data_IF_749091960354
#
_entry.id   IF_749091960354
#
_cell.length_a   1.000
_cell.length_b   1.000
_cell.length_c   1.000
_cell.angle_alpha   90.00
_cell.angle_beta   90.00
_cell.angle_gamma   90.00
#
_symmetry.space_group_name_H-M   'P 1'
#
loop_
_entity.id
_entity.type
_entity.pdbx_description
1 polymer ?
#
# COMPACT_ATOMS: atom_id res chain seq x y z
N UNK A 1 -6.27 -3.64 -9.45
CA UNK A 1 -4.95 -4.91 -9.08
C UNK A 1 -4.26 -4.30 -7.95
N UNK A 2 -3.79 -3.03 -8.00
CA UNK A 2 -2.55 -2.50 -6.91
C UNK A 2 -3.90 -2.50 -5.47
N UNK A 3 -5.05 -2.38 -5.59
CA UNK A 3 -5.92 -1.90 -4.41
C UNK A 3 -5.51 -3.42 -3.21
N UNK A 4 -5.79 -4.95 -3.75
CA UNK A 4 -6.03 -5.37 -3.18
C UNK A 4 -4.11 -6.05 -2.46
N UNK A 5 -3.19 -5.86 -3.37
CA UNK A 5 -1.90 -5.96 -3.20
C UNK A 5 -1.71 -5.04 -1.71
N UNK A 6 -1.95 -3.54 -2.20
CA UNK A 6 -1.58 -2.41 -1.07
C UNK A 6 -2.31 -3.17 0.35
N UNK A 7 -3.68 -3.66 0.48
CA UNK A 7 -4.27 -4.11 1.50
C UNK A 7 -3.54 -4.97 2.11
N UNK A 8 -3.37 -6.22 1.24
CA UNK A 8 -2.31 -7.15 1.96
C UNK A 8 -0.84 -6.75 3.02
N UNK A 9 -0.14 -5.74 1.41
CA UNK A 9 0.82 -5.15 2.57
C UNK A 9 1.15 -4.46 3.87
N UNK A 10 0.18 -3.84 3.74
CA UNK A 10 -0.26 -2.74 4.67
C UNK A 10 -0.53 -3.66 5.89
N UNK A 11 -1.92 -4.87 5.34
CA UNK A 11 -2.20 -5.42 6.75
C UNK A 11 -0.95 -6.48 7.22
N UNK A 12 0.12 -6.64 6.36
CA UNK A 12 1.01 -7.27 7.11
C UNK A 12 2.08 -6.43 7.98
N UNK A 13 2.34 -5.63 6.85
CA UNK A 13 3.49 -3.88 7.69
C UNK A 13 2.79 -3.64 9.42
N UNK A 14 1.40 -3.44 9.24
CA UNK A 14 0.67 -3.00 10.47
C UNK A 14 0.62 -4.04 11.51
N UNK A 15 0.78 -5.23 11.50
CA UNK A 15 0.62 -6.43 12.61
C UNK A 15 2.40 -6.46 12.65
N UNK A 16 3.48 -5.66 12.78
CA UNK A 16 4.70 -5.68 13.00
C UNK A 16 4.79 -4.79 14.30
N UNK A 17 5.22 -5.85 15.71
CA UNK A 17 5.50 -4.99 16.87
C UNK A 17 6.52 -3.81 16.74
N UNK A 18 7.49 -3.76 15.79
CA UNK A 18 8.69 -3.01 15.58
C UNK A 18 8.58 -1.99 14.36
N UNK A 19 7.05 -1.49 13.72
CA UNK A 19 6.78 -1.02 13.10
C UNK A 19 7.25 1.15 13.60
N UNK A 20 7.70 1.43 12.93
CA UNK A 20 8.25 3.31 13.65
C UNK A 20 8.09 4.43 12.02
N UNK A 21 8.18 4.98 12.37
CA UNK A 21 8.38 6.27 11.26
C UNK A 21 9.32 6.09 10.50
N UNK A 22 10.34 5.91 10.88
CA UNK A 22 11.95 5.32 10.20
C UNK A 22 11.76 4.70 9.33
N UNK A 23 11.06 3.28 9.53
CA UNK A 23 11.33 1.85 9.19
C UNK A 23 10.07 1.61 8.42
N UNK A 24 8.96 2.48 8.35
CA UNK A 24 7.46 2.06 7.59
C UNK A 24 7.70 1.69 6.06
N UNK A 25 8.11 2.49 5.42
CA UNK A 25 8.31 2.86 3.92
C UNK A 25 9.98 1.71 3.60
N UNK A 26 10.60 1.34 4.52
CA UNK A 26 11.12 0.03 4.23
C UNK A 26 10.45 -1.22 4.12
N UNK A 27 9.79 -1.22 5.22
CA UNK A 27 9.21 -2.80 5.48
C UNK A 27 7.83 -3.08 4.79
N UNK A 28 7.32 -1.92 4.03
CA UNK A 28 6.64 -1.92 2.70
C UNK A 28 7.52 -2.17 1.55
N UNK A 29 8.65 -1.86 1.27
CA UNK A 29 9.28 -2.58 0.14
C UNK A 29 9.31 -3.84 -0.19
N UNK A 30 9.94 -4.06 0.96
CA UNK A 30 10.40 -5.52 1.18
C UNK A 30 8.98 -6.08 1.30
N UNK A 31 8.06 -6.27 1.92
CA UNK A 31 6.82 -6.64 1.49
C UNK A 31 6.03 -6.85 0.38
N UNK A 32 6.39 -5.51 -0.52
CA UNK A 32 5.67 -5.37 -2.15
C UNK A 32 6.73 -6.36 -3.06
N UNK A 33 8.26 -6.38 -2.49
CA UNK A 33 9.10 -7.52 -3.50
C UNK A 33 8.72 -8.87 -3.14
N UNK A 34 8.29 -9.18 -1.81
CA UNK A 34 7.69 -10.74 -1.48
C UNK A 34 6.53 -10.50 -2.19
N UNK A 35 5.68 -9.89 -2.60
CA UNK A 35 3.99 -10.29 -2.86
C UNK A 35 4.08 -10.20 -4.50
N UNK A 36 4.97 -9.04 -5.15
CA UNK A 36 4.57 -8.56 -6.33
C UNK A 36 6.00 -7.99 -6.46
N UNK A 37 7.09 -8.68 -6.83
CA UNK A 37 8.51 -8.15 -7.51
C UNK A 37 8.11 -7.27 -8.97
N UNK A 38 7.19 -7.17 -9.29
CA UNK A 38 6.76 -6.20 -10.76
C UNK A 38 6.42 -4.98 -10.49
N UNK A 39 5.47 -5.02 -9.44
CA UNK A 39 5.12 -3.35 -8.18
C UNK A 39 6.32 -2.96 -7.87
N UNK A 40 7.12 -3.84 -7.32
CA UNK A 40 8.44 -3.07 -6.51
C UNK A 40 9.37 -2.45 -7.77
N UNK A 41 10.08 -3.06 -8.37
CA UNK A 41 10.24 -2.86 -9.24
C UNK A 41 10.22 -1.23 -10.61
N UNK A 42 8.87 -1.49 -10.62
CA UNK A 42 8.10 -0.10 -11.40
C UNK A 42 8.14 0.91 -10.32
N UNK A 43 8.31 1.12 -8.86
CA UNK A 43 8.10 1.99 -8.30
C UNK A 43 9.58 2.25 -7.67
N UNK A 44 10.78 1.06 -8.13
CA UNK A 44 12.04 1.48 -7.81
C UNK A 44 12.43 2.82 -8.91
N UNK A 45 12.31 2.18 -9.91
CA UNK A 45 11.88 2.97 -10.78
C UNK A 45 11.96 4.91 -10.91
N UNK A 46 10.66 5.46 -9.96
CA UNK A 46 9.98 5.88 -9.62
C UNK A 46 11.15 6.57 -8.31
N UNK A 47 12.04 5.77 -7.73
CA UNK A 47 13.05 6.28 -6.89
C UNK A 47 12.00 6.17 -5.09
N UNK A 48 11.21 5.12 -5.27
CA UNK A 48 10.33 4.69 -4.07
C UNK A 48 9.62 6.22 -3.78
N UNK A 49 9.08 6.93 -4.91
CA UNK A 49 8.29 8.42 -4.30
C UNK A 49 6.86 7.86 -3.64
N UNK A 50 7.16 8.38 -2.63
CA UNK A 50 5.67 8.09 -1.35
C UNK A 50 4.07 8.84 -2.21
N UNK A 51 4.45 9.91 -2.70
CA UNK A 51 3.45 10.16 -3.86
C UNK A 51 3.46 9.83 -4.89
N UNK A 52 4.03 8.51 -5.37
CA UNK A 52 4.02 7.70 -6.56
C UNK A 52 2.06 7.21 -6.87
N UNK A 53 1.70 7.63 -7.76
CA UNK A 53 0.39 7.47 -8.11
C UNK A 53 0.51 6.07 -8.64
N UNK A 54 -0.41 4.40 -8.16
CA UNK A 54 -0.69 3.32 -8.20
C UNK A 54 -1.65 3.53 -9.27
N UNK A 55 -1.97 3.55 -10.51
CA UNK A 55 -3.12 4.06 -10.95
C UNK A 55 -3.88 2.23 -11.29
N UNK A 56 -4.91 2.55 -10.66
CA UNK A 56 -6.22 0.81 -10.80
C UNK A 56 -6.99 1.36 -12.59
N UNK A 57 -6.69 0.25 -13.28
CA UNK A 57 -6.85 0.73 -15.39
C UNK A 57 -8.46 -0.07 -14.84
N UNK A 58 -9.23 -0.18 -13.85
CA UNK A 58 -10.30 -0.57 -13.50
C UNK A 58 -11.29 0.70 -13.60
N UNK A 59 -11.90 1.24 -14.36
CA UNK A 59 -13.34 1.88 -14.62
C UNK A 59 -13.77 3.48 -14.11
N UNK A 60 -13.59 4.16 -14.58
CA UNK A 60 -14.41 5.55 -15.08
C UNK A 60 -14.45 6.41 -13.79
N UNK A 61 -13.50 6.16 -12.58
CA UNK A 61 -12.66 7.59 -11.93
C UNK A 61 -11.47 6.59 -11.55
N UNK A 62 -10.81 7.22 -12.37
CA UNK A 62 -9.27 7.75 -11.83
C UNK A 62 -9.12 7.92 -10.30
N UNK A 63 -9.20 6.79 -9.26
CA UNK A 63 -8.96 7.07 -8.26
C UNK A 63 -7.31 6.90 -8.02
N UNK A 64 -6.67 8.16 -8.10
CA UNK A 64 -5.14 8.15 -8.06
C UNK A 64 -4.78 8.08 -6.74
N UNK A 65 -4.67 6.47 -6.47
CA UNK A 65 -4.74 6.20 -5.18
C UNK A 65 -2.51 5.95 -4.63
N UNK A 66 -1.97 7.64 -4.03
CA UNK A 66 -0.75 7.42 -3.38
C UNK A 66 -0.84 6.94 -2.06
N UNK A 67 0.29 5.99 -1.66
CA UNK A 67 0.27 5.46 -0.80
C UNK A 67 -0.22 5.81 0.85
N UNK A 68 -0.08 7.18 1.10
CA UNK A 68 -0.52 8.50 2.02
C UNK A 68 -2.78 7.83 2.09
N UNK A 69 -2.82 8.12 0.76
CA UNK A 69 -4.25 7.79 0.34
C UNK A 69 -5.09 6.25 1.20
N UNK A 70 -4.31 5.13 1.01
CA UNK A 70 -4.06 3.80 1.21
C UNK A 70 -4.11 3.64 2.46
N UNK A 71 -2.82 4.24 3.39
CA UNK A 71 -2.77 4.34 4.61
C UNK A 71 -4.12 5.05 5.42
N UNK A 72 -4.06 5.88 4.96
CA UNK A 72 -5.59 6.42 5.35
C UNK A 72 -6.68 5.58 5.31
N UNK A 73 -7.36 4.58 4.10
CA UNK A 73 -8.48 4.21 4.26
C UNK A 73 -8.24 2.96 4.85
N UNK A 74 -7.15 2.46 5.15
CA UNK A 74 -6.60 1.14 5.90
C UNK A 74 -6.46 1.52 7.55
N UNK A 75 -6.12 2.36 8.01
CA UNK A 75 -6.24 2.83 9.18
C UNK A 75 -7.49 3.18 9.89
N UNK A 76 -8.32 3.53 9.46
CA UNK A 76 -9.53 4.12 9.94
C UNK A 76 -10.58 2.99 10.68
N UNK A 77 -10.75 3.64 11.92
CA UNK A 77 -11.50 2.11 13.00
C UNK A 77 -12.66 2.31 12.30
N UNK A 78 -13.28 2.77 11.63
CA UNK A 78 -15.08 2.76 11.71
C UNK A 78 -15.30 1.94 9.81
N UNK A 79 -14.38 1.61 9.18
CA UNK A 79 -15.22 0.26 7.95
C UNK A 79 -14.29 -0.88 8.37
N UNK A 80 -14.21 -1.45 10.00
CA UNK A 80 -13.85 -2.41 10.29
C UNK A 80 -15.22 -3.14 10.36
N UNK A 81 -16.08 -2.88 10.64
CA UNK A 81 -17.60 -2.92 10.66
C UNK A 81 -18.34 -3.41 9.51
N UNK A 82 -17.91 -4.39 8.86
CA UNK A 82 -19.33 -5.14 8.18
C UNK A 82 -18.41 -6.66 7.61
N UNK A 83 -18.20 -7.44 8.56
CA UNK A 83 -19.00 -8.91 8.07
C UNK A 83 -19.29 -10.00 9.71
N UNK A 84 -20.59 -9.45 10.12
CA UNK A 84 -20.99 -10.54 10.48
C UNK A 84 -21.52 -11.58 9.57
#
# INVERSE_FOLDING_TARGET
MYLALFEQVLGIVNRGNDLNGDNIVEKIKEQIKKIDSSTYEEWEKKKFDINYEFSNNNDYNKKELILLHLACLYNQPQLRIRSQ
#
